data_IF_457205121013
#
_entry.id   IF_457205121013
#
_cell.length_a   1.000
_cell.length_b   1.000
_cell.length_c   1.000
_cell.angle_alpha   90.00
_cell.angle_beta   90.00
_cell.angle_gamma   90.00
#
_symmetry.space_group_name_H-M   'P 1'
#
loop_
_entity.id
_entity.type
_entity.pdbx_description
1 polymer ?
#
# COMPACT_ATOMS: atom_id res chain seq x y z
N UNK A 1 0.46 -12.79 2.20
CA UNK A 1 0.16 -11.77 2.14
C UNK A 1 -1.11 -10.78 0.64
N UNK A 2 -1.64 -9.91 1.49
CA UNK A 2 -2.49 -9.24 0.64
C UNK A 2 -2.02 -8.01 -0.14
N UNK A 3 -2.24 -7.61 -1.52
CA UNK A 3 -1.88 -6.50 -1.86
C UNK A 3 -3.25 -5.59 -1.25
N UNK A 4 -2.64 -4.41 -1.09
CA UNK A 4 -3.93 -3.08 -0.70
C UNK A 4 -4.00 -2.05 -1.38
N UNK A 5 -2.69 -1.41 -2.23
CA UNK A 5 -2.87 -0.49 -2.89
C UNK A 5 -1.40 -0.61 -3.77
N UNK A 6 -1.33 -0.05 -4.71
CA UNK A 6 -0.14 -0.01 -5.56
C UNK A 6 -0.29 1.55 -5.99
N UNK A 7 1.01 2.10 -5.82
CA UNK A 7 1.20 3.45 -6.24
C UNK A 7 2.45 4.32 -6.42
N UNK A 8 3.03 4.64 -7.60
CA UNK A 8 3.96 5.62 -7.39
C UNK A 8 4.12 7.10 -6.65
N UNK A 9 2.80 7.11 -5.78
CA UNK A 9 2.99 8.26 -5.24
C UNK A 9 3.24 8.48 -3.66
N UNK A 10 4.82 8.73 -3.35
CA UNK A 10 5.40 8.52 -1.73
C UNK A 10 4.37 8.71 -1.04
N UNK A 11 3.74 10.38 -1.37
CA UNK A 11 2.64 10.59 -0.06
C UNK A 11 1.72 9.87 0.25
N UNK A 12 1.00 9.16 -0.63
CA UNK A 12 -0.21 8.60 -0.29
C UNK A 12 0.36 7.05 0.20
N UNK A 13 1.43 6.58 -0.35
CA UNK A 13 2.14 5.33 0.53
C UNK A 13 2.29 5.82 1.81
N UNK A 14 3.36 6.87 2.19
CA UNK A 14 3.28 7.47 3.78
C UNK A 14 1.72 7.28 4.49
N UNK A 15 0.92 8.48 3.81
CA UNK A 15 -0.17 8.41 4.13
C UNK A 15 -1.24 6.91 4.72
N UNK A 16 -1.06 6.43 3.85
CA UNK A 16 -1.79 4.70 3.96
C UNK A 16 -1.08 4.14 4.87
N UNK A 17 0.26 3.86 5.25
CA UNK A 17 1.58 3.45 6.14
C UNK A 17 0.99 4.22 7.72
N UNK A 18 0.53 5.16 7.55
CA UNK A 18 0.53 5.60 8.70
C UNK A 18 -0.79 5.81 9.47
N UNK A 19 -1.76 5.73 8.34
CA UNK A 19 -3.22 5.19 9.06
C UNK A 19 -3.21 4.01 9.36
N UNK A 20 -2.89 3.02 8.75
CA UNK A 20 -2.78 2.13 9.62
C UNK A 20 -1.91 1.64 10.75
N UNK A 21 -1.10 2.03 10.58
CA UNK A 21 -0.26 1.96 12.10
C UNK A 21 -1.01 2.55 13.44
N UNK A 22 -2.02 3.36 12.88
CA UNK A 22 -2.57 4.20 13.79
C UNK A 22 -3.34 3.04 14.72
N UNK A 23 -3.73 2.26 13.87
CA UNK A 23 -5.02 1.52 14.03
C UNK A 23 -4.71 -0.27 14.31
N UNK A 24 -3.47 -0.10 14.93
CA UNK A 24 -2.51 -1.34 14.91
C UNK A 24 -2.27 -1.91 14.08
N UNK A 25 -2.33 -2.07 12.74
CA UNK A 25 -2.41 -2.56 11.45
C UNK A 25 -0.98 -2.42 10.95
N UNK A 26 -0.40 -3.71 10.60
CA UNK A 26 1.16 -3.55 10.11
C UNK A 26 1.60 -3.79 8.70
N UNK A 27 1.35 -3.03 7.82
CA UNK A 27 1.85 -3.08 6.47
C UNK A 27 2.76 -3.46 5.96
N UNK A 28 3.36 -3.89 4.92
CA UNK A 28 4.93 -3.59 4.64
C UNK A 28 4.47 -3.06 3.20
N UNK A 29 5.74 -2.15 2.75
CA UNK A 29 5.77 -2.27 1.30
C UNK A 29 6.81 -2.50 0.63
N UNK A 30 5.96 -2.94 -0.73
CA UNK A 30 7.24 -4.11 -1.41
C UNK A 30 7.24 -2.91 -2.54
N UNK A 31 8.73 -2.54 -2.85
CA UNK A 31 9.08 -1.27 -4.07
C UNK A 31 9.53 -2.12 -5.10
N UNK A 32 9.71 -1.72 -6.28
CA UNK A 32 10.28 -2.25 -7.01
C UNK A 32 11.70 -1.72 -7.57
N UNK A 33 12.51 -2.36 -6.16
CA UNK A 33 13.50 -1.58 -6.48
C UNK A 33 15.39 -2.41 -7.13
N UNK A 34 14.51 -3.19 -7.88
CA UNK A 34 15.28 -4.45 -8.92
C UNK A 34 15.47 -3.06 -10.11
N UNK A 35 14.39 -2.18 -10.33
CA UNK A 35 14.35 -1.43 -11.16
C UNK A 35 16.21 -0.07 -11.17
N UNK A 36 16.26 -0.13 -10.20
CA UNK A 36 17.45 1.08 -9.67
C UNK A 36 18.60 0.51 -10.25
N UNK A 37 18.79 -0.51 -10.93
CA UNK A 37 19.83 -1.26 -11.49
C UNK A 37 19.47 -0.92 -13.23
N UNK A 38 18.54 -0.80 -13.50
CA UNK A 38 18.08 -0.59 -14.93
C UNK A 38 18.18 1.10 -15.20
N UNK A 39 18.10 1.94 -14.08
CA UNK A 39 18.10 3.59 -14.25
C UNK A 39 16.70 3.48 -14.17
N UNK A 40 15.37 2.60 -14.23
CA UNK A 40 14.33 3.10 -14.18
C UNK A 40 13.43 3.33 -12.98
N UNK A 41 14.29 4.54 -12.28
CA UNK A 41 13.59 4.48 -10.81
C UNK A 41 12.59 5.64 -11.23
N UNK A 42 11.54 5.27 -10.44
CA UNK A 42 9.87 5.40 -10.13
C UNK A 42 9.15 5.35 -11.31
N UNK A 43 10.01 4.37 -12.14
CA UNK A 43 8.54 3.84 -12.92
C UNK A 43 8.16 2.55 -12.60
N UNK A 44 8.13 1.99 -11.27
CA UNK A 44 7.75 0.49 -10.66
C UNK A 44 6.93 1.27 -9.44
N UNK A 45 5.45 1.16 -9.47
CA UNK A 45 4.61 1.55 -8.23
C UNK A 45 5.06 0.44 -6.86
N UNK A 46 5.07 1.10 -5.94
CA UNK A 46 5.08 0.56 -4.59
C UNK A 46 4.17 -0.43 -4.24
N UNK A 47 4.11 -1.46 -3.90
CA UNK A 47 2.78 -2.09 -3.13
C UNK A 47 2.65 -2.28 -1.71
N UNK A 48 1.43 -1.77 -1.26
CA UNK A 48 1.25 -2.14 0.01
C UNK A 48 0.82 -3.37 0.68
N UNK A 49 1.37 -3.88 1.27
CA UNK A 49 0.48 -5.16 1.16
C UNK A 49 0.59 -5.56 3.15
N UNK A 50 -0.67 -6.46 3.16
CA UNK A 50 -0.68 -6.87 4.43
C UNK A 50 -1.13 -8.63 5.07
N UNK A 51 -1.33 -8.56 6.12
CA UNK A 51 -1.42 -9.83 6.14
C UNK A 51 -2.67 -10.37 5.62
N UNK A 52 -2.73 -11.56 5.19
CA UNK A 52 -4.73 -11.94 5.13
C UNK A 52 -5.49 -11.72 6.30
N UNK A 53 -5.27 -11.81 7.39
CA UNK A 53 -6.15 -11.76 8.41
C UNK A 53 -6.46 -10.54 8.50
N UNK A 54 -5.93 -9.48 8.48
CA UNK A 54 -6.12 -8.33 8.65
C UNK A 54 -6.39 -7.71 7.24
N UNK A 55 -6.80 -7.74 5.83
CA UNK A 55 -6.91 -7.67 5.26
C UNK A 55 -8.64 -6.77 4.97
N UNK A 56 -9.63 -7.25 5.71
CA UNK A 56 -10.57 -6.65 5.91
C UNK A 56 -11.11 -6.12 6.52
N UNK A 57 -10.28 -5.81 7.37
CA UNK A 57 -10.25 -4.69 8.14
C UNK A 57 -9.53 -3.43 7.96
N UNK A 58 -8.55 -3.44 6.95
CA UNK A 58 -7.57 -2.59 6.60
C UNK A 58 -8.34 -1.72 5.23
N UNK A 59 -8.60 -2.71 4.96
CA UNK A 59 -9.91 -2.30 3.33
C UNK A 59 -10.87 -0.99 3.73
N UNK A 60 -11.35 -1.45 4.97
CA UNK A 60 -12.49 -1.27 5.42
C UNK A 60 -11.96 0.43 6.46
N UNK A 61 -11.25 0.79 6.91
CA UNK A 61 -10.44 1.68 6.79
C UNK A 61 -9.75 2.77 6.13
N UNK A 62 -9.58 2.08 4.83
CA UNK A 62 -9.17 2.83 3.87
C UNK A 62 -10.39 3.31 3.00
N UNK A 63 -11.34 2.48 2.96
CA UNK A 63 -12.91 2.70 2.16
C UNK A 63 -13.47 4.48 3.12
N UNK A 64 -13.40 4.04 4.54
CA UNK A 64 -13.84 4.95 5.50
C UNK A 64 -12.80 6.53 5.43
N UNK A 65 -11.84 6.12 4.76
CA UNK A 65 -10.59 7.34 4.67
C UNK A 65 -10.68 7.99 3.44
N UNK A 66 -11.93 7.42 2.72
CA UNK A 66 -11.85 8.09 1.31
C UNK A 66 -11.00 7.54 0.18
N UNK A 67 -10.21 6.74 0.63
CA UNK A 67 -9.82 6.17 -0.19
C UNK A 67 -9.74 4.51 -0.80
N UNK A 68 -10.94 4.39 -1.36
CA UNK A 68 -11.38 3.18 -1.85
C UNK A 68 -10.93 3.09 -3.37
N UNK A 69 -11.07 4.08 -4.16
CA UNK A 69 -10.62 4.13 -5.39
C UNK A 69 -9.13 3.76 -5.74
N UNK A 70 -7.96 3.80 -4.87
CA UNK A 70 -6.81 3.46 -4.77
C UNK A 70 -6.84 1.76 -4.61
N UNK A 71 -7.62 1.44 -3.72
CA UNK A 71 -7.64 -0.11 -3.33
C UNK A 71 -7.78 -1.11 -4.89
N UNK A 72 -6.33 -1.99 -4.57
CA UNK A 72 -6.67 -3.06 -5.52
C UNK A 72 -7.38 -3.85 -5.31
N UNK A 73 -8.05 -4.32 -6.72
CA UNK A 73 -9.28 -5.11 -6.90
C UNK A 73 -8.50 -6.59 -6.84
N UNK A 74 -9.47 -7.52 -6.76
CA UNK A 74 -9.17 -8.83 -6.18
C UNK A 74 -9.71 -9.41 -7.27
#
# INVERSE_FOLDING_TARGET
>A
MRELIRSNDVVLVSYVIDLLSQEGLQAVVFDGHMSVVEGSIGAFPRRIMIDQDEEIRARRLLREAGLEKHLTQD
#
